data_IF_833695252185
#
_entry.id   IF_833695252185
#
_cell.length_a   1.000
_cell.length_b   1.000
_cell.length_c   1.000
_cell.angle_alpha   90.00
_cell.angle_beta   90.00
_cell.angle_gamma   90.00
#
_symmetry.space_group_name_H-M   'P 1'
#
loop_
_entity.id
_entity.type
_entity.pdbx_description
1 polymer ?
#
# COMPACT_ATOMS: atom_id res chain seq x y z
N UNK A 1 23.24 14.07 13.94
CA UNK A 1 22.93 13.40 14.80
C UNK A 1 22.12 11.88 14.13
N UNK A 2 22.43 10.39 14.52
CA UNK A 2 21.97 9.82 13.95
C UNK A 2 20.63 9.20 14.50
N UNK A 3 20.07 8.49 13.45
CA UNK A 3 18.60 7.95 13.68
C UNK A 3 18.45 7.02 14.45
N UNK A 4 17.76 7.02 15.73
CA UNK A 4 17.63 5.52 16.53
C UNK A 4 16.65 4.64 15.90
N UNK A 5 15.87 5.16 15.30
CA UNK A 5 14.72 3.99 14.68
C UNK A 5 15.35 3.58 13.77
N UNK A 6 16.19 3.78 12.68
CA UNK A 6 16.97 3.03 11.49
C UNK A 6 18.38 2.43 12.39
N UNK A 7 18.93 3.26 13.43
CA UNK A 7 20.22 2.48 13.47
C UNK A 7 20.03 1.37 14.72
N UNK A 8 19.25 1.78 15.52
CA UNK A 8 19.03 0.58 16.50
C UNK A 8 18.60 -1.00 15.76
N UNK A 9 18.35 -0.81 14.58
CA UNK A 9 16.78 -1.83 14.01
C UNK A 9 15.36 -1.77 14.40
N UNK A 10 15.38 -0.81 15.00
CA UNK A 10 13.79 -0.64 14.99
C UNK A 10 13.15 -0.40 14.59
N UNK A 11 13.64 0.20 13.23
CA UNK A 11 12.78 0.05 12.06
C UNK A 11 11.98 -1.23 11.44
N UNK A 12 12.34 -2.30 11.65
CA UNK A 12 12.43 -3.67 11.80
C UNK A 12 11.15 -4.03 12.22
N UNK A 13 10.85 -3.34 13.66
CA UNK A 13 9.51 -3.38 14.03
C UNK A 13 8.27 -2.64 13.78
N UNK A 14 8.76 -1.42 13.33
CA UNK A 14 7.43 -0.76 12.48
C UNK A 14 7.39 -1.41 10.89
N UNK A 15 8.00 -2.09 10.50
CA UNK A 15 7.93 -2.55 8.97
C UNK A 15 7.00 -3.49 9.12
N UNK A 16 7.41 -4.67 10.46
CA UNK A 16 6.29 -5.91 10.88
C UNK A 16 4.75 -5.06 11.31
N UNK A 17 5.06 -4.13 11.82
CA UNK A 17 3.75 -3.55 11.82
C UNK A 17 2.94 -3.10 11.20
N UNK A 18 3.63 -2.13 10.50
CA UNK A 18 2.95 -1.94 8.90
C UNK A 18 2.61 -3.07 7.80
N UNK A 19 3.30 -3.94 8.09
CA UNK A 19 2.71 -5.11 6.88
C UNK A 19 1.36 -5.93 8.04
N UNK A 20 1.76 -5.92 9.22
CA UNK A 20 0.36 -6.62 9.72
C UNK A 20 -0.88 -6.01 10.11
N UNK A 21 -0.72 -4.96 9.61
CA UNK A 21 -1.47 -3.45 9.42
C UNK A 21 -2.64 -3.83 8.15
N UNK A 22 -1.69 -3.58 7.14
CA UNK A 22 -2.05 -3.26 5.67
C UNK A 22 -2.72 -4.90 5.39
N UNK A 23 -2.17 -6.40 6.08
CA UNK A 23 -3.31 -7.68 5.89
C UNK A 23 -3.98 -7.93 6.15
N UNK A 24 -4.95 -6.99 7.66
CA UNK A 24 -5.64 -6.93 8.30
C UNK A 24 -6.96 -5.85 7.36
N UNK A 25 -6.31 -5.13 6.49
CA UNK A 25 -7.41 -4.06 5.49
C UNK A 25 -7.97 -5.16 4.65
N UNK A 26 -9.40 -5.99 5.08
CA UNK A 26 -10.31 -6.58 4.08
C UNK A 26 -10.58 -5.54 2.42
N UNK A 27 -10.98 -4.17 3.05
CA UNK A 27 -11.51 -3.75 1.82
C UNK A 27 -10.72 -2.97 0.73
N UNK A 28 -9.04 -3.04 1.28
CA UNK A 28 -7.80 -2.77 0.30
C UNK A 28 -8.03 -4.15 -0.24
N UNK A 29 -8.08 -5.33 -0.29
CA UNK A 29 -7.73 -6.40 -1.34
C UNK A 29 -8.96 -6.96 -2.18
N UNK A 30 -10.17 -6.16 -2.28
CA UNK A 30 -11.38 -5.90 -3.17
C UNK A 30 -10.25 -6.02 -4.77
N UNK A 31 -10.70 -7.10 -5.21
CA UNK A 31 -9.89 -7.29 -6.49
C UNK A 31 -10.28 -6.46 -8.00
N UNK A 32 -10.96 -5.36 -7.27
CA UNK A 32 -10.92 -4.23 -7.95
C UNK A 32 -10.15 -3.50 -7.71
N UNK A 33 -9.98 -3.00 -7.01
CA UNK A 33 -8.31 -2.04 -6.17
C UNK A 33 -7.19 -2.87 -6.25
N UNK A 34 -7.78 -4.06 -6.44
CA UNK A 34 -5.62 -4.67 -6.28
C UNK A 34 -5.27 -4.92 -7.72
N UNK A 35 -6.09 -4.65 -8.54
CA UNK A 35 -5.69 -4.91 -10.46
C UNK A 35 -5.36 -3.92 -10.68
N UNK A 36 -5.62 -2.38 -10.37
CA UNK A 36 -5.09 -1.56 -11.05
C UNK A 36 -3.63 -0.89 -9.58
N UNK A 37 -2.50 -0.86 -10.44
CA UNK A 37 -1.62 -0.54 -9.70
C UNK A 37 -1.67 0.70 -8.81
N UNK A 38 -2.18 1.70 -9.66
CA UNK A 38 -2.19 3.10 -8.98
C UNK A 38 -3.59 3.11 -7.78
N UNK A 39 -4.78 2.37 -8.38
CA UNK A 39 -5.85 2.74 -7.21
C UNK A 39 -5.51 2.04 -5.96
N UNK A 40 -4.10 0.72 -5.76
CA UNK A 40 -3.93 0.30 -4.74
C UNK A 40 -2.88 1.54 -4.35
N UNK A 41 -2.35 2.12 -5.03
CA UNK A 41 -0.94 2.69 -4.31
C UNK A 41 -1.62 3.88 -3.51
N UNK A 42 -2.68 4.48 -4.50
CA UNK A 42 -3.71 6.17 -3.91
C UNK A 42 -4.52 5.46 -2.40
N UNK A 43 -4.69 4.09 -2.85
CA UNK A 43 -5.49 3.86 -1.73
C UNK A 43 -4.32 3.59 -0.58
N UNK A 44 -3.32 3.05 -0.32
CA UNK A 44 -2.21 2.63 0.77
C UNK A 44 -1.90 3.86 1.14
N UNK A 45 -1.38 4.45 0.74
CA UNK A 45 -1.20 6.48 0.56
C UNK A 45 -2.18 6.84 1.78
N UNK A 46 -3.59 6.80 0.88
CA UNK A 46 -4.36 7.46 2.08
C UNK A 46 -4.58 6.78 3.57
N UNK A 47 -4.55 5.01 3.69
CA UNK A 47 -5.23 4.59 4.78
C UNK A 47 -3.49 4.60 6.18
N UNK A 48 -2.17 4.61 4.92
CA UNK A 48 -1.36 4.92 6.06
C UNK A 48 -1.43 6.38 6.51
N UNK A 49 -1.64 7.40 5.94
CA UNK A 49 -1.94 8.58 5.97
C UNK A 49 -2.74 8.96 7.36
N UNK A 50 -3.52 8.05 7.23
CA UNK A 50 -4.39 7.75 8.35
C UNK A 50 -3.78 6.64 10.01
N UNK A 51 -3.20 6.56 9.66
CA UNK A 51 -2.90 5.14 10.91
C UNK A 51 -1.51 5.32 11.23
N UNK A 52 -0.46 6.14 10.09
CA UNK A 52 0.98 5.59 10.39
C UNK A 52 1.54 6.56 11.59
N UNK A 53 0.94 7.18 12.40
CA UNK A 53 1.07 7.61 13.86
C UNK A 53 1.43 6.66 14.79
N UNK A 54 -0.07 5.77 14.43
CA UNK A 54 -0.50 4.67 16.01
C UNK A 54 0.43 3.72 15.25
N UNK A 55 0.62 3.33 14.34
CA UNK A 55 1.93 2.11 13.83
C UNK A 55 3.16 2.42 14.63
N UNK A 56 3.84 4.11 14.47
CA UNK A 56 4.96 3.87 15.00
C UNK A 56 5.32 3.79 16.25
N UNK A 57 3.87 4.53 17.11
CA UNK A 57 3.82 4.50 18.40
C UNK A 57 5.08 5.81 19.28
N UNK A 58 5.05 4.89 20.48
CA UNK A 58 6.17 5.88 20.87
C UNK A 58 7.85 6.74 20.38
N UNK A 59 7.89 5.96 18.71
CA UNK A 59 8.78 6.70 17.92
C UNK A 59 8.51 7.85 17.72
N UNK A 60 7.13 8.61 17.52
CA UNK A 60 6.28 9.57 16.93
C UNK A 60 6.10 10.94 17.61
N UNK A 61 6.74 11.67 17.72
CA UNK A 61 6.37 13.03 18.37
C UNK A 61 5.31 13.76 17.96
N UNK A 62 5.48 14.34 16.80
CA UNK A 62 4.48 15.05 15.74
C UNK A 62 4.18 14.33 14.38
N UNK A 63 3.08 14.17 14.19
CA UNK A 63 3.00 13.68 12.70
C UNK A 63 1.68 14.04 11.55
N UNK A 64 2.30 14.61 10.92
CA UNK A 64 1.11 15.76 9.24
C UNK A 64 1.00 14.33 8.33
N UNK A 65 -0.30 14.22 7.51
CA UNK A 65 -0.75 13.52 6.55
C UNK A 65 -0.68 14.83 5.76
N UNK A 66 -1.65 16.21 6.23
CA UNK A 66 -2.09 16.96 5.18
C UNK A 66 -0.99 18.10 4.55
N UNK A 67 0.27 18.34 4.90
CA UNK A 67 1.31 18.96 4.59
C UNK A 67 1.93 18.15 2.91
N UNK A 68 1.22 16.98 2.66
CA UNK A 68 1.82 16.76 1.17
C UNK A 68 1.43 17.03 0.11
N UNK A 69 0.65 17.86 -0.17
CA UNK A 69 0.25 18.98 -1.41
C UNK A 69 1.56 19.76 -1.84
N UNK A 70 1.92 20.11 -1.18
CA UNK A 70 3.13 20.95 -1.02
C UNK A 70 4.61 20.44 -0.50
N UNK A 71 4.51 19.44 0.12
CA UNK A 71 5.91 18.80 0.70
C UNK A 71 6.21 17.93 -0.02
N UNK A 72 7.35 16.93 0.42
CA UNK A 72 8.10 16.25 -0.46
C UNK A 72 8.08 14.99 -0.77
N UNK A 73 7.04 14.43 -0.29
CA UNK A 73 6.60 13.10 -0.08
C UNK A 73 5.48 12.77 0.42
N UNK A 74 4.70 11.29 0.48
CA UNK A 74 3.27 11.02 1.04
C UNK A 74 3.00 10.93 2.42
N UNK A 75 3.90 10.83 3.27
CA UNK A 75 4.05 10.75 5.06
C UNK A 75 4.92 12.00 5.57
N UNK A 76 4.52 12.47 7.04
CA UNK A 76 5.65 13.18 7.30
C UNK A 76 5.10 13.16 8.80
N UNK A 77 6.62 12.99 9.59
CA UNK A 77 6.26 12.70 11.07
C UNK A 77 7.77 13.12 11.93
N UNK A 78 7.81 13.75 12.90
CA UNK A 78 9.33 14.44 13.94
C UNK A 78 9.00 12.81 15.15
N UNK A 79 10.42 12.37 15.30
CA UNK A 79 10.80 11.64 16.48
C UNK A 79 11.15 11.95 17.00
N UNK A 80 10.64 11.27 18.53
CA UNK A 80 11.31 12.03 19.99
C UNK A 80 12.46 12.24 20.43
N UNK A 81 13.51 12.62 18.96
CA UNK A 81 15.15 13.22 19.03
C UNK A 81 14.59 14.33 18.59
N UNK A 82 13.82 14.59 18.07
CA UNK A 82 13.56 16.09 16.99
C UNK A 82 14.10 15.75 15.80
N UNK A 83 14.33 14.40 15.09
CA UNK A 83 14.84 14.25 13.54
C UNK A 83 13.04 14.29 12.99
N UNK A 84 12.99 15.03 11.67
CA UNK A 84 12.00 15.11 10.98
C UNK A 84 12.05 14.09 9.72
N UNK A 85 11.29 13.13 9.44
CA UNK A 85 11.25 11.90 8.23
C UNK A 85 10.32 12.59 7.66
N UNK A 86 10.53 12.34 6.21
CA UNK A 86 9.27 12.51 5.08
C UNK A 86 9.53 11.29 4.25
N UNK A 87 8.57 10.49 4.62
CA UNK A 87 8.22 9.63 4.10
C UNK A 87 7.48 9.15 2.01
N UNK A 88 8.16 8.73 1.80
CA UNK A 88 7.86 8.45 0.54
C UNK A 88 7.50 6.94 0.29
N UNK A 89 6.04 6.73 -0.22
CA UNK A 89 5.49 5.68 -0.29
C UNK A 89 5.39 4.41 -1.46
N UNK A 90 6.18 3.85 -2.02
CA UNK A 90 6.44 2.81 -3.53
C UNK A 90 5.95 1.15 -3.39
N UNK A 91 4.34 1.41 -4.06
CA UNK A 91 3.83 0.18 -3.88
C UNK A 91 4.32 -0.71 -5.64
N UNK A 92 4.78 -1.98 -5.12
CA UNK A 92 5.02 -2.75 -6.45
C UNK A 92 3.88 -4.01 -6.41
N UNK A 93 3.47 -4.37 -7.77
CA UNK A 93 2.70 -5.66 -7.79
C UNK A 93 3.73 -6.66 -8.04
N UNK A 94 3.79 -8.12 -7.54
CA UNK A 94 4.96 -8.71 -7.33
C UNK A 94 4.61 -9.67 -8.60
N UNK A 95 3.44 -9.84 -10.17
CA UNK A 95 3.75 -9.87 -11.07
C UNK A 95 4.01 -9.23 -12.29
N UNK A 96 4.09 -8.22 -12.24
CA UNK A 96 4.47 -7.17 -12.83
C UNK A 96 5.86 -6.67 -12.69
N UNK A 97 6.96 -6.40 -13.90
CA UNK A 97 8.58 -5.18 -14.05
C UNK A 97 8.39 -4.59 -12.85
N UNK A 98 9.44 -4.45 -11.72
CA UNK A 98 9.08 -3.23 -11.20
C UNK A 98 10.17 -2.16 -12.03
N UNK A 99 9.13 -1.30 -12.78
CA UNK A 99 9.20 -0.61 -13.01
C UNK A 99 9.57 1.01 -11.74
N UNK A 100 10.68 1.58 -11.65
CA UNK A 100 11.12 2.43 -10.84
C UNK A 100 10.42 3.90 -11.07
N UNK A 101 9.48 4.36 -10.64
CA UNK A 101 9.15 5.58 -10.52
C UNK A 101 10.32 7.11 -10.56
N UNK A 102 10.09 8.44 -10.86
CA UNK A 102 11.08 8.92 -10.42
C UNK A 102 10.48 9.07 -9.50
N UNK A 103 11.55 9.05 -8.06
CA UNK A 103 11.68 9.20 -6.70
C UNK A 103 10.99 10.67 -5.98
N UNK A 104 12.00 11.46 -6.74
CA UNK A 104 11.39 13.41 -6.54
C UNK A 104 12.74 13.95 -7.06
N UNK A 105 12.64 14.90 -7.51
CA UNK A 105 13.88 16.33 -8.10
C UNK A 105 15.07 15.94 -6.76
N UNK A 106 15.89 15.98 -7.66
CA UNK A 106 17.00 16.53 -6.97
C UNK A 106 17.06 17.50 -6.22
N UNK A 107 16.85 19.07 -6.61
CA UNK A 107 16.82 20.19 -6.23
C UNK A 107 15.63 20.49 -5.05
N UNK A 108 14.69 19.54 -5.08
CA UNK A 108 13.98 19.04 -4.31
C UNK A 108 14.57 18.47 -2.92
N UNK A 109 15.31 17.86 -3.23
CA UNK A 109 16.52 16.67 -2.14
C UNK A 109 17.48 17.64 -1.50
N UNK A 110 18.06 18.59 -2.17
CA UNK A 110 18.83 19.53 -1.80
C UNK A 110 18.58 20.57 -0.97
N UNK A 111 17.71 21.21 -1.28
CA UNK A 111 16.55 21.87 -0.54
C UNK A 111 16.32 21.27 0.95
N UNK A 112 16.02 20.10 0.62
CA UNK A 112 15.74 19.18 2.17
C UNK A 112 16.36 18.84 2.74
N UNK A 113 17.75 18.51 2.03
CA UNK A 113 18.93 18.11 3.07
C UNK A 113 19.80 19.33 3.51
N UNK A 114 19.16 20.69 3.75
CA UNK A 114 19.79 21.89 3.91
C UNK A 114 19.70 22.07 6.00
N UNK A 115 18.63 21.48 6.29
CA UNK A 115 18.71 20.85 7.69
C UNK A 115 19.44 19.13 7.76
N UNK A 116 19.84 18.96 8.32
CA UNK A 116 20.65 18.09 9.20
C UNK A 116 19.69 17.16 10.21
N UNK A 117 18.73 17.50 10.13
CA UNK A 117 17.36 16.92 10.70
C UNK A 117 16.53 16.22 10.12
N UNK A 118 16.45 16.19 8.87
CA UNK A 118 15.75 15.63 8.08
C UNK A 118 16.26 14.64 7.18
N UNK A 119 15.16 13.85 7.19
CA UNK A 119 15.69 12.19 6.92
C UNK A 119 14.64 11.73 5.65
N UNK A 120 14.79 11.47 4.67
CA UNK A 120 14.13 11.05 3.88
C UNK A 120 14.17 9.71 3.48
N UNK A 121 13.14 9.13 3.70
CA UNK A 121 12.37 7.21 4.14
C UNK A 121 11.88 7.27 2.89
N UNK A 122 11.96 5.28 2.51
CA UNK A 122 11.26 5.10 1.33
C UNK A 122 10.55 3.77 1.91
N UNK A 123 9.66 4.10 2.18
CA UNK A 123 8.83 2.74 2.50
C UNK A 123 7.97 1.79 1.23
N UNK A 124 8.77 0.80 0.80
CA UNK A 124 8.68 -0.16 -0.46
C UNK A 124 7.22 -1.47 0.38
N UNK A 125 6.20 -0.95 -0.15
CA UNK A 125 5.61 -2.06 -0.38
C UNK A 125 4.98 -3.29 -1.58
N UNK A 126 5.43 -4.25 -1.53
CA UNK A 126 5.36 -5.72 -2.52
C UNK A 126 4.18 -6.10 -2.05
N UNK A 127 3.28 -6.57 -2.81
CA UNK A 127 1.84 -6.98 -3.16
C UNK A 127 1.36 -8.44 -4.10
N UNK A 128 0.71 -9.58 -3.61
CA UNK A 128 0.45 -10.10 -4.88
C UNK A 128 -1.21 -10.00 -4.62
N UNK A 129 -1.42 -10.59 -5.84
CA UNK A 129 -3.09 -10.58 -5.80
C UNK A 129 -3.27 -12.23 -5.50
N UNK A 130 -4.24 -12.89 -4.46
CA UNK A 130 -4.64 -14.34 -4.34
C UNK A 130 -6.26 -13.87 -4.89
N UNK A 131 -5.85 -15.05 -6.07
CA UNK A 131 -7.32 -15.59 -6.35
C UNK A 131 -7.48 -16.36 -5.65
N UNK A 132 -9.32 -16.62 -4.64
CA UNK A 132 -9.43 -17.06 -3.89
C UNK A 132 -10.51 -18.49 -5.28
N UNK A 133 -10.20 -19.79 -4.82
CA UNK A 133 -10.99 -20.48 -5.49
C UNK A 133 -12.16 -20.91 -5.57
N UNK A 134 -12.59 -20.32 -4.43
CA UNK A 134 -14.14 -19.98 -4.30
C UNK A 134 -14.78 -19.19 -5.58
N UNK A 135 -14.45 -18.23 -5.67
CA UNK A 135 -15.10 -17.25 -7.19
C UNK A 135 -15.16 -18.14 -8.45
N UNK A 136 -13.79 -19.20 -8.52
CA UNK A 136 -14.05 -19.92 -9.65
C UNK A 136 -15.31 -21.07 -9.37
N UNK A 137 -15.39 -21.83 -8.29
CA UNK A 137 -16.38 -22.67 -8.18
C UNK A 137 -17.76 -22.03 -8.46
N UNK A 138 -18.05 -20.42 -8.00
CA UNK A 138 -19.42 -20.15 -8.15
C UNK A 138 -19.44 -19.83 -9.50
N UNK A 139 -18.61 -19.85 -10.48
CA UNK A 139 -18.57 -19.57 -11.85
C UNK A 139 -18.85 -21.08 -12.66
N UNK A 140 -18.45 -22.13 -11.92
CA UNK A 140 -18.63 -23.41 -12.36
C UNK A 140 -20.16 -23.76 -12.33
N UNK A 141 -20.69 -23.22 -11.09
CA UNK A 141 -21.92 -23.81 -10.49
C UNK A 141 -23.13 -23.35 -11.91
N UNK A 142 -22.61 -22.08 -12.27
CA UNK A 142 -23.08 -20.94 -12.93
C UNK A 142 -23.15 -21.44 -14.14
N UNK A 143 -22.28 -22.14 -14.84
CA UNK A 143 -22.19 -22.51 -16.07
C UNK A 143 -23.35 -24.06 -16.39
N UNK A 144 -22.79 -25.15 -14.93
CA UNK A 144 -23.63 -26.16 -15.08
C UNK A 144 -25.25 -25.76 -14.87
N UNK A 145 -25.58 -24.97 -14.41
CA UNK A 145 -27.09 -24.77 -14.79
C UNK A 145 -27.62 -23.94 -15.85
N UNK A 146 -26.10 -22.83 -16.73
CA UNK A 146 -26.73 -22.60 -17.91
C UNK A 146 -26.91 -24.07 -18.63
N UNK A 147 -25.55 -25.20 -18.88
CA UNK A 147 -26.10 -25.77 -19.66
C UNK A 147 -27.16 -26.82 -19.45
N UNK A 148 -27.64 -26.93 -18.02
CA UNK A 148 -28.60 -27.73 -17.50
C UNK A 148 -30.15 -27.01 -18.50
N UNK A 149 -30.31 -25.96 -18.18
CA UNK A 149 -30.98 -24.83 -19.01
C UNK A 149 -30.91 -25.07 -20.43
N UNK A 150 -30.09 -25.35 -21.37
CA UNK A 150 -30.03 -25.31 -23.10
C UNK A 150 -30.40 -26.76 -22.89
N UNK A 151 -29.73 -27.57 -22.34
CA UNK A 151 -30.59 -29.24 -22.70
C UNK A 151 -32.21 -29.52 -22.46
N UNK A 152 -32.29 -28.49 -21.49
CA UNK A 152 -34.14 -28.61 -21.32
C UNK A 152 -34.63 -28.11 -22.79
N UNK A 153 -33.84 -26.68 -23.33
CA UNK A 153 -34.84 -26.15 -24.54
C UNK A 153 -34.94 -27.03 -25.38
N UNK A 154 -33.56 -27.91 -26.07
CA UNK A 154 -33.10 -28.83 -26.86
C UNK A 154 -33.89 -29.67 -26.93
N UNK A 155 -34.71 -30.38 -25.81
CA UNK A 155 -35.08 -31.46 -25.28
C UNK A 155 -36.42 -31.18 -25.67
N UNK A 156 -36.67 -30.01 -26.03
CA UNK A 156 -38.42 -30.33 -26.31
C UNK A 156 -38.58 -29.93 -27.54
N UNK A 157 -39.47 -30.98 -28.19
CA UNK A 157 -39.89 -30.99 -29.78
C UNK A 157 -40.27 -29.96 -30.19
N UNK A 158 -40.08 -29.99 -31.36
CA UNK A 158 -40.95 -28.49 -32.05
C UNK A 158 -42.07 -29.12 -32.70
N UNK A 159 -43.00 -27.84 -32.04
CA UNK A 159 -44.36 -27.77 -32.45
C UNK A 159 -44.32 -28.06 -34.08
#
# INVERSE_FOLDING_TARGET
MKSRLFHSGAYKAVEAKVKDFLNEQDAFLSPSTARSTRAFGDALEGILGLHFAQILGDWCCEYSADFARRAMADLAFADVDGLYYVVDVKTHRADTKFNMPNLTSVERLVRFYEDHKDLFVLLLVKYGLRVYPREIHKINERIERFESVREFWLAEPDD
#
